data_IF_583024588768
#
_entry.id   IF_583024588768
#
_cell.length_a   1.000
_cell.length_b   1.000
_cell.length_c   1.000
_cell.angle_alpha   90.00
_cell.angle_beta   90.00
_cell.angle_gamma   90.00
#
_symmetry.space_group_name_H-M   'P 1'
#
loop_
_entity.id
_entity.type
_entity.pdbx_description
1 polymer ?
#
# COMPACT_ATOMS: atom_id res chain seq x y z
N UNK A 1 6.59 17.74 25.42
CA UNK A 1 7.10 18.81 24.50
C UNK A 1 6.04 18.82 23.39
N UNK A 2 5.00 19.46 22.66
CA UNK A 2 4.49 19.73 21.64
C UNK A 2 4.95 20.29 20.45
N UNK A 3 5.17 19.19 19.70
CA UNK A 3 6.28 19.59 18.32
C UNK A 3 5.90 21.07 17.67
N UNK A 4 4.40 21.48 17.66
CA UNK A 4 4.15 22.92 17.29
C UNK A 4 3.58 22.56 15.66
N UNK A 5 3.16 21.12 15.56
CA UNK A 5 2.58 20.98 14.20
C UNK A 5 0.66 21.03 14.51
N UNK A 6 0.03 21.67 14.25
CA UNK A 6 -1.36 21.52 14.39
C UNK A 6 -1.71 20.31 13.84
N UNK A 7 -2.80 19.56 14.62
CA UNK A 7 -4.12 18.33 13.93
C UNK A 7 -4.81 18.74 14.84
N UNK A 8 -5.86 17.16 14.18
CA UNK A 8 -7.08 16.93 15.11
C UNK A 8 -7.43 15.69 14.99
N UNK A 9 -8.15 15.31 15.73
CA UNK A 9 -8.38 13.86 15.67
C UNK A 9 -9.58 13.57 14.95
N UNK A 10 -10.10 12.47 14.36
CA UNK A 10 -11.13 12.01 13.50
C UNK A 10 -11.85 11.97 14.88
N UNK A 11 -12.97 12.23 15.43
CA UNK A 11 -13.85 11.42 16.09
C UNK A 11 -14.90 10.21 16.18
N UNK A 12 -14.90 10.30 14.92
CA UNK A 12 -15.82 9.48 14.04
C UNK A 12 -14.89 8.88 12.58
N UNK A 13 -15.33 7.25 12.47
CA UNK A 13 -15.41 6.94 11.39
C UNK A 13 -15.70 7.67 10.23
N UNK A 14 -14.17 8.01 8.82
CA UNK A 14 -15.55 8.49 7.79
C UNK A 14 -15.13 7.65 6.93
N UNK A 15 -16.33 7.02 5.84
CA UNK A 15 -16.49 6.12 5.13
C UNK A 15 -16.40 6.83 3.78
N UNK A 16 -15.69 6.33 2.92
CA UNK A 16 -15.38 6.92 1.19
C UNK A 16 -14.96 8.05 0.93
N UNK A 17 -14.24 8.84 1.93
CA UNK A 17 -13.79 10.05 1.78
C UNK A 17 -12.55 9.80 0.80
N UNK A 18 -13.27 10.89 -0.21
CA UNK A 18 -12.43 11.07 -1.85
C UNK A 18 -10.98 11.78 -1.12
N UNK A 19 -10.17 10.93 -1.12
CA UNK A 19 -8.42 10.76 -0.91
C UNK A 19 -7.57 10.57 -1.76
N UNK A 20 -6.42 11.66 -1.91
CA UNK A 20 -5.06 10.58 -2.74
C UNK A 20 -4.86 9.76 -1.70
N UNK A 21 -4.49 8.23 -2.27
CA UNK A 21 -3.49 7.79 -1.83
C UNK A 21 -2.43 7.00 -2.91
N UNK A 22 -1.53 7.24 -1.81
CA UNK A 22 -0.14 6.67 -2.44
C UNK A 22 0.84 5.25 -2.48
N UNK A 23 0.55 4.64 -3.54
CA UNK A 23 1.02 2.97 -3.78
C UNK A 23 2.15 2.99 -4.09
N UNK A 24 2.97 2.31 -3.52
CA UNK A 24 4.16 1.41 -4.23
C UNK A 24 4.04 0.20 -4.91
N UNK A 25 4.39 0.54 -6.09
CA UNK A 25 5.30 -0.18 -7.06
C UNK A 25 6.35 -1.07 -7.32
N UNK A 26 6.98 0.05 -6.13
CA UNK A 26 8.41 -1.01 -5.46
C UNK A 26 8.74 -0.24 -4.34
N UNK A 27 9.24 -1.41 -3.00
CA UNK A 27 9.08 -1.04 -1.83
C UNK A 27 10.93 -1.97 -1.72
N UNK A 28 11.77 -0.94 -1.77
CA UNK A 28 13.25 -1.28 -1.45
C UNK A 28 13.88 -0.92 -0.28
N UNK A 29 13.85 -1.96 0.80
CA UNK A 29 14.91 -1.94 2.29
C UNK A 29 15.97 -2.17 2.19
N UNK A 30 16.46 -1.29 2.99
CA UNK A 30 18.00 -1.65 3.14
C UNK A 30 18.50 -2.69 3.36
N UNK A 31 19.67 -3.13 3.18
CA UNK A 31 19.93 -4.71 3.42
C UNK A 31 20.12 -4.47 4.76
N UNK A 32 21.10 -3.23 5.57
CA UNK A 32 21.51 -3.19 6.68
C UNK A 32 20.64 -2.03 7.39
N UNK A 33 20.92 -2.06 8.76
CA UNK A 33 19.91 -1.02 9.80
C UNK A 33 21.21 0.43 9.89
N UNK A 34 20.85 1.51 9.87
CA UNK A 34 21.49 2.43 10.48
C UNK A 34 20.68 3.26 11.27
N UNK A 35 21.00 3.61 12.50
CA UNK A 35 20.68 3.81 13.90
C UNK A 35 19.46 3.61 14.70
N UNK A 36 19.54 2.13 14.24
CA UNK A 36 18.68 1.23 14.74
C UNK A 36 17.18 1.20 13.74
N UNK A 37 17.26 1.87 12.73
CA UNK A 37 16.40 2.14 11.43
C UNK A 37 16.96 0.63 10.46
N UNK A 38 15.58 0.20 9.92
CA UNK A 38 15.27 -0.29 8.79
C UNK A 38 14.75 0.80 7.71
N UNK A 39 15.73 1.45 6.81
CA UNK A 39 15.27 2.25 5.73
C UNK A 39 14.68 1.62 4.66
N UNK A 40 14.03 2.36 4.01
CA UNK A 40 12.85 1.88 2.85
C UNK A 40 13.15 3.40 1.96
N UNK A 41 13.41 2.69 0.69
CA UNK A 41 13.00 3.17 -0.60
C UNK A 41 11.38 2.99 -1.25
N UNK A 42 10.66 4.05 -1.60
CA UNK A 42 9.54 3.54 -3.05
C UNK A 42 9.78 4.50 -3.73
N UNK A 43 8.80 3.58 -5.24
CA UNK A 43 8.77 4.03 -5.87
C UNK A 43 7.35 3.63 -6.45
N UNK A 44 6.76 5.03 -6.56
CA UNK A 44 5.05 4.58 -6.99
C UNK A 44 4.20 5.78 -7.40
N UNK A 45 3.06 6.06 -7.46
CA UNK A 45 2.39 6.83 -7.54
C UNK A 45 0.98 7.37 -6.51
N UNK A 46 0.78 8.49 -6.62
CA UNK A 46 -0.63 8.95 -5.84
C UNK A 46 -1.75 8.98 -7.26
N UNK A 47 -3.07 8.29 -6.23
CA UNK A 47 -4.01 8.42 -7.15
C UNK A 47 -5.44 8.55 -6.18
N UNK A 48 -6.07 9.48 -6.31
CA UNK A 48 -7.36 9.22 -6.08
C UNK A 48 -8.45 8.16 -5.86
N UNK A 49 -9.16 7.73 -4.68
CA UNK A 49 -9.71 6.61 -4.38
C UNK A 49 -10.39 7.11 -3.41
N UNK A 50 -11.62 6.19 -2.94
CA UNK A 50 -12.20 6.14 -1.59
C UNK A 50 -12.13 5.49 -0.57
N UNK A 51 -11.68 6.02 0.17
CA UNK A 51 -10.98 5.20 1.95
C UNK A 51 -11.88 5.77 2.88
N UNK A 52 -11.83 4.22 3.74
CA UNK A 52 -12.62 5.00 4.81
C UNK A 52 -11.37 5.20 5.72
N UNK A 53 -11.60 6.14 6.37
CA UNK A 53 -10.54 7.21 7.40
C UNK A 53 -11.04 6.22 9.11
N UNK A 54 -10.47 5.74 9.87
CA UNK A 54 -10.41 5.01 11.02
C UNK A 54 -10.70 6.34 12.38
N UNK A 55 -11.52 6.02 12.73
CA UNK A 55 -11.89 6.95 13.76
C UNK A 55 -10.12 7.06 14.70
N UNK A 56 -9.90 8.11 15.44
CA UNK A 56 -8.93 8.10 15.77
C UNK A 56 -7.80 8.54 14.86
N UNK A 57 -7.56 8.85 13.85
CA UNK A 57 -6.86 9.06 12.39
C UNK A 57 -6.43 10.64 12.96
N UNK A 58 -5.57 11.19 12.49
CA UNK A 58 -4.69 12.27 12.31
C UNK A 58 -5.31 13.34 11.34
N UNK A 59 -6.17 14.04 11.24
CA UNK A 59 -5.89 15.17 10.63
C UNK A 59 -5.34 16.19 10.22
N UNK A 60 -4.38 16.61 9.75
CA UNK A 60 -3.15 17.48 9.77
C UNK A 60 -3.22 18.89 8.58
N UNK A 61 -3.68 19.39 8.86
CA UNK A 61 -4.14 21.24 8.53
C UNK A 61 -2.79 21.31 7.38
N UNK A 62 -2.39 21.49 6.23
CA UNK A 62 -1.02 22.34 5.51
C UNK A 62 -1.46 24.11 5.60
N UNK A 63 -2.69 24.27 5.98
CA UNK A 63 -2.86 26.19 6.34
C UNK A 63 -2.19 26.23 7.92
N UNK A 64 -1.13 25.73 8.10
CA UNK A 64 -0.04 26.34 9.13
C UNK A 64 1.49 26.95 8.78
N UNK A 65 1.85 27.29 9.42
CA UNK A 65 3.13 28.03 9.12
C UNK A 65 4.25 26.78 9.19
N UNK A 66 4.19 25.52 9.58
CA UNK A 66 4.90 24.38 9.53
C UNK A 66 4.55 23.67 8.45
N UNK A 67 4.07 23.96 7.20
CA UNK A 67 3.22 22.98 6.28
C UNK A 67 4.87 22.01 5.71
N UNK A 68 5.80 22.86 5.33
CA UNK A 68 6.56 22.11 4.19
C UNK A 68 7.28 21.54 5.18
N UNK A 69 7.78 21.42 6.62
CA UNK A 69 8.27 20.41 7.55
C UNK A 69 6.72 19.08 7.22
N UNK A 70 5.66 19.52 7.53
CA UNK A 70 4.61 18.30 7.57
C UNK A 70 4.97 17.42 6.23
N UNK A 71 5.31 18.30 4.91
CA UNK A 71 5.20 17.79 4.02
C UNK A 71 6.35 17.22 3.79
N UNK A 72 8.15 17.30 4.58
CA UNK A 72 8.98 16.75 4.23
C UNK A 72 8.86 15.18 5.06
N UNK A 73 8.14 15.38 6.24
CA UNK A 73 7.93 14.39 6.76
C UNK A 73 7.37 13.22 6.44
N UNK A 74 6.02 13.62 5.89
CA UNK A 74 5.12 13.00 5.25
C UNK A 74 5.31 12.81 3.88
N UNK A 75 5.87 13.17 3.24
CA UNK A 75 5.86 12.77 1.88
C UNK A 75 6.99 10.89 1.34
N UNK A 76 6.31 10.38 1.26
CA UNK A 76 6.80 8.72 1.17
C UNK A 76 7.94 8.92 0.28
N UNK A 77 8.30 10.20 -0.59
CA UNK A 77 9.45 9.89 -1.79
C UNK A 77 10.16 11.12 -1.49
N UNK A 78 10.04 11.89 -0.06
CA UNK A 78 11.13 12.53 0.46
C UNK A 78 12.53 11.67 1.26
N UNK A 79 13.92 12.31 1.22
CA UNK A 79 15.10 11.32 1.56
C UNK A 79 15.28 11.46 2.81
N UNK A 80 14.53 11.86 3.76
CA UNK A 80 14.27 12.00 5.32
C UNK A 80 12.98 11.91 5.76
N UNK A 81 11.77 11.60 5.41
CA UNK A 81 10.42 11.75 5.46
C UNK A 81 10.92 10.16 6.50
N UNK A 82 9.56 9.82 7.56
CA UNK A 82 9.15 9.06 8.63
C UNK A 82 8.98 7.82 7.52
N UNK A 83 9.00 7.60 6.02
CA UNK A 83 9.17 6.63 5.93
C UNK A 83 10.17 6.00 5.05
N UNK A 84 11.37 7.00 5.02
CA UNK A 84 12.59 6.91 4.66
C UNK A 84 13.31 6.51 5.87
N UNK A 85 12.67 7.02 6.70
CA UNK A 85 13.93 6.15 8.17
C UNK A 85 12.46 4.57 8.70
N UNK A 86 11.66 4.22 7.96
CA UNK A 86 11.37 3.12 8.11
C UNK A 86 9.99 2.93 8.91
N UNK A 87 9.77 4.31 9.39
CA UNK A 87 8.48 4.36 10.81
C UNK A 87 7.33 3.26 10.00
N UNK A 88 7.15 3.92 8.71
CA UNK A 88 5.84 2.71 7.89
C UNK A 88 6.09 1.52 7.31
N UNK A 89 7.73 0.70 7.65
CA UNK A 89 7.84 -0.62 7.18
C UNK A 89 6.61 -1.83 7.20
N UNK A 90 6.24 -1.90 8.20
CA UNK A 90 4.90 -2.43 8.30
C UNK A 90 3.71 -2.59 7.20
N UNK A 91 3.59 -1.47 6.43
CA UNK A 91 2.87 -0.93 5.60
C UNK A 91 3.25 -2.14 4.01
N UNK A 92 4.65 -1.87 4.25
CA UNK A 92 5.05 -2.64 3.29
C UNK A 92 5.78 -3.79 3.14
N UNK A 93 5.93 -4.38 4.02
CA UNK A 93 6.29 -6.20 4.69
C UNK A 93 5.14 -6.91 4.37
N UNK A 94 5.55 -7.86 3.75
CA UNK A 94 4.19 -8.74 3.18
C UNK A 94 4.18 -10.02 4.36
N UNK A 95 3.07 -9.86 5.59
CA UNK A 95 2.65 -10.39 6.66
C UNK A 95 2.60 -11.54 6.37
N UNK A 96 1.81 -12.10 5.84
CA UNK A 96 1.21 -13.74 5.32
C UNK A 96 1.49 -14.13 3.89
N UNK A 97 2.48 -15.14 3.57
CA UNK A 97 2.50 -15.74 2.38
C UNK A 97 1.41 -16.63 2.00
N UNK A 98 1.08 -17.02 1.23
CA UNK A 98 -0.18 -18.22 0.83
C UNK A 98 1.14 -19.24 0.09
N UNK A 99 1.24 -19.83 0.97
CA UNK A 99 2.17 -21.36 0.52
C UNK A 99 1.70 -21.59 -0.93
N UNK A 100 2.61 -22.64 -2.39
CA UNK A 100 2.12 -22.28 -3.09
C UNK A 100 1.39 -23.43 -3.59
N UNK A 101 1.28 -24.57 -2.54
CA UNK A 101 0.50 -25.90 -3.03
C UNK A 101 -1.13 -25.63 -2.60
N UNK A 102 -0.96 -24.37 -1.28
CA UNK A 102 -2.50 -23.44 -1.25
C UNK A 102 -2.97 -22.47 -2.00
N UNK A 103 -2.13 -22.01 -2.97
CA UNK A 103 -2.47 -21.35 -4.21
C UNK A 103 -2.39 -21.74 -5.24
N UNK A 104 -2.15 -22.78 -5.58
CA UNK A 104 -2.30 -23.77 -6.58
C UNK A 104 -3.83 -24.04 -6.61
N UNK A 105 -4.58 -24.49 -5.50
CA UNK A 105 -6.12 -25.02 -4.82
C UNK A 105 -6.89 -23.87 -5.03
N UNK A 106 -6.18 -22.64 -4.54
CA UNK A 106 -7.27 -21.21 -4.58
C UNK A 106 -7.10 -21.35 -6.51
N UNK A 107 -6.03 -21.16 -7.08
CA UNK A 107 -6.09 -20.81 -8.78
C UNK A 107 -7.48 -21.80 -9.18
N UNK A 108 -7.47 -24.02 -9.03
CA UNK A 108 -8.19 -24.31 -9.31
C UNK A 108 -9.47 -24.00 -9.28
N UNK A 109 -9.92 -23.92 -7.95
CA UNK A 109 -11.24 -23.85 -7.35
C UNK A 109 -11.72 -22.44 -7.74
N UNK A 110 -10.99 -21.23 -8.05
CA UNK A 110 -11.24 -19.89 -8.55
C UNK A 110 -11.78 -20.13 -10.11
N UNK A 111 -10.70 -20.59 -11.13
CA UNK A 111 -10.79 -21.25 -12.35
C UNK A 111 -11.79 -21.78 -12.04
N UNK A 112 -12.90 -22.70 -11.64
CA UNK A 112 -13.37 -23.98 -11.91
C UNK A 112 -15.02 -23.13 -11.90
N UNK A 113 -15.40 -22.02 -10.82
CA UNK A 113 -16.03 -21.09 -10.25
C UNK A 113 -16.60 -19.97 -11.05
N UNK A 114 -15.22 -19.67 -12.00
CA UNK A 114 -15.53 -18.25 -12.78
C UNK A 114 -14.63 -18.81 -14.11
N UNK A 115 -15.35 -19.25 -15.06
CA UNK A 115 -14.75 -19.57 -16.34
C UNK A 115 -14.17 -18.24 -17.28
N UNK A 116 -14.90 -17.23 -16.61
CA UNK A 116 -14.31 -16.03 -17.60
C UNK A 116 -12.92 -15.47 -16.69
N UNK A 117 -12.77 -15.54 -15.40
CA UNK A 117 -11.54 -16.00 -14.95
C UNK A 117 -10.18 -16.50 -15.73
N UNK A 118 -10.73 -18.11 -15.91
CA UNK A 118 -9.76 -18.91 -16.47
C UNK A 118 -9.40 -18.53 -18.15
N UNK A 119 -10.66 -17.75 -18.71
CA UNK A 119 -9.97 -17.22 -19.98
C UNK A 119 -9.41 -15.67 -19.69
N UNK A 120 -9.23 -15.32 -18.73
CA UNK A 120 -8.30 -13.47 -18.37
C UNK A 120 -6.89 -14.50 -18.40
N UNK A 121 -7.14 -15.41 -17.17
CA UNK A 121 -5.63 -16.01 -17.44
C UNK A 121 -4.98 -16.50 -18.65
N UNK A 122 -5.56 -17.47 -19.09
CA UNK A 122 -5.19 -18.15 -20.63
C UNK A 122 -4.55 -16.74 -21.46
N UNK A 123 -5.19 -15.53 -21.68
CA UNK A 123 -5.29 -14.46 -22.23
C UNK A 123 -3.60 -13.98 -22.33
N UNK A 124 -3.40 -13.91 -20.45
CA UNK A 124 -2.25 -12.93 -20.14
C UNK A 124 -1.09 -14.07 -20.19
N UNK A 125 -1.26 -15.64 -20.00
CA UNK A 125 0.06 -16.49 -20.33
C UNK A 125 0.26 -16.52 -21.83
N UNK A 126 -0.56 -16.36 -22.82
CA UNK A 126 -0.83 -15.97 -24.36
C UNK A 126 0.14 -15.07 -24.65
N UNK A 127 -0.20 -13.80 -24.13
CA UNK A 127 0.28 -12.42 -24.34
C UNK A 127 1.15 -11.91 -23.30
N UNK A 128 1.64 -12.14 -22.10
CA UNK A 128 2.57 -12.04 -21.55
C UNK A 128 3.74 -12.92 -20.90
N UNK A 129 4.75 -12.89 -22.08
CA UNK A 129 6.01 -13.73 -22.08
C UNK A 129 6.21 -13.69 -20.46
N UNK A 130 6.41 -12.36 -20.11
CA UNK A 130 7.60 -12.57 -19.04
C UNK A 130 6.30 -12.92 -17.42
N UNK A 131 4.99 -12.61 -17.90
CA UNK A 131 4.19 -13.24 -16.85
C UNK A 131 4.10 -15.21 -17.35
N UNK A 132 4.16 -15.71 -18.10
CA UNK A 132 3.82 -16.62 -18.77
C UNK A 132 5.08 -17.66 -18.03
N UNK A 133 6.16 -16.97 -18.27
CA UNK A 133 7.82 -17.44 -17.74
C UNK A 133 7.72 -17.34 -16.05
N UNK A 134 6.90 -17.33 -15.42
CA UNK A 134 7.12 -16.55 -13.65
C UNK A 134 5.80 -17.15 -13.16
N UNK A 135 6.21 -18.64 -12.52
CA UNK A 135 5.75 -19.36 -11.83
C UNK A 135 4.82 -18.68 -10.67
N UNK A 136 5.48 -17.76 -9.86
CA UNK A 136 5.10 -17.47 -8.71
C UNK A 136 4.18 -16.00 -9.08
N UNK A 137 4.53 -15.47 -10.01
CA UNK A 137 3.30 -14.08 -10.63
C UNK A 137 2.03 -14.89 -10.90
N UNK A 138 2.35 -16.29 -11.57
CA UNK A 138 0.74 -16.93 -12.23
C UNK A 138 0.09 -17.43 -10.73
N UNK A 139 0.82 -17.83 -9.70
CA UNK A 139 0.07 -18.18 -8.33
C UNK A 139 -0.61 -16.83 -7.62
N UNK A 140 0.18 -15.85 -7.49
CA UNK A 140 0.29 -14.26 -6.99
C UNK A 140 -1.65 -14.11 -7.36
N UNK A 141 -1.29 -13.80 -9.41
CA UNK A 141 -2.64 -13.30 -9.74
C UNK A 141 -4.14 -13.80 -9.40
N UNK A 142 -3.99 -15.54 -8.45
CA UNK A 142 -5.44 -16.13 -8.36
C UNK A 142 -4.88 -15.46 -6.51
N UNK A 143 -3.80 -15.91 -5.75
CA UNK A 143 -3.64 -15.23 -4.25
C UNK A 143 -4.31 -13.75 -4.33
N UNK A 144 -4.60 -12.53 -5.05
CA UNK A 144 -4.20 -11.30 -5.35
C UNK A 144 -5.40 -11.24 -5.36
N UNK A 145 -7.13 -12.32 -5.61
CA UNK A 145 -8.29 -11.99 -5.89
C UNK A 145 -8.73 -13.02 -4.75
N UNK A 146 -8.06 -13.53 -4.00
CA UNK A 146 -8.75 -14.61 -2.44
C UNK A 146 -8.81 -13.52 -1.61
N UNK A 147 -10.22 -13.88 -1.11
CA UNK A 147 -10.43 -12.99 0.74
C UNK A 147 -9.11 -12.79 1.62
N UNK A 148 -8.32 -13.44 1.54
CA UNK A 148 -7.18 -13.62 2.50
C UNK A 148 -5.90 -12.47 2.24
N UNK A 149 -6.20 -11.83 0.94
CA UNK A 149 -4.74 -11.02 0.15
C UNK A 149 -4.94 -9.83 1.37
N UNK A 150 -4.18 -9.54 1.48
CA UNK A 150 -4.09 -7.79 2.33
C UNK A 150 -3.81 -6.85 1.02
N UNK A 151 -4.83 -6.28 0.84
CA UNK A 151 -5.23 -5.31 -0.29
C UNK A 151 -4.10 -3.93 0.10
N UNK A 152 -3.92 -3.87 1.27
CA UNK A 152 -3.17 -2.67 1.57
C UNK A 152 -1.61 -3.27 1.81
N UNK A 153 -1.18 -4.50 1.07
CA UNK A 153 0.42 -4.02 0.69
C UNK A 153 0.51 -3.09 0.42
N UNK A 154 1.90 -2.63 0.39
CA UNK A 154 2.45 -1.46 -0.40
C UNK A 154 1.40 -0.03 -0.33
N UNK A 155 0.35 -0.54 0.35
CA UNK A 155 -0.83 1.35 0.45
C UNK A 155 0.08 1.92 1.68
N UNK A 156 0.62 3.31 1.22
CA UNK A 156 1.08 4.11 2.51
C UNK A 156 0.10 4.43 3.33
N UNK A 157 0.28 4.71 4.76
CA UNK A 157 -0.63 5.06 5.53
C UNK A 157 -1.11 6.21 5.29
N UNK A 158 -0.36 7.81 4.99
CA UNK A 158 -1.04 9.01 4.89
C UNK A 158 -1.14 8.84 3.78
N UNK A 159 -2.44 9.45 3.62
CA UNK A 159 -3.07 10.02 2.86
C UNK A 159 -3.42 11.49 2.65
N UNK A 160 -3.55 11.92 1.58
CA UNK A 160 -3.61 13.65 0.91
C UNK A 160 -5.32 13.67 0.77
N UNK A 161 -6.23 14.85 1.08
CA UNK A 161 -6.97 15.40 0.63
C UNK A 161 -7.50 17.17 0.37
N UNK A 162 -7.72 17.64 -0.65
CA UNK A 162 -8.08 19.01 -0.89
C UNK A 162 -9.12 19.45 -0.03
N UNK A 163 -9.76 18.68 0.82
CA UNK A 163 -11.22 19.10 1.67
C UNK A 163 -10.71 19.06 3.12
N UNK A 164 -11.38 19.79 3.43
CA UNK A 164 -11.41 19.74 5.50
C UNK A 164 -12.34 18.60 5.58
N UNK A 165 -11.70 18.01 6.78
CA UNK A 165 -12.55 16.63 7.28
C UNK A 165 -13.14 16.90 8.15
#
# INVERSE_FOLDING_TARGET
VQHGIGYRTLDKAVDGAAVDTFRADKASFAPASFESHQRLKVEGSWKREPRTLARGALFVPIAQPKARLVMALFEPQAPDSLLAWGEFNNAFERKEYMEEYVAEDVARAQMAKDPALAAEFRKKVETDAAFAKNPHARLEFFARRHPSWDERLNLYPVMRTDSVL
#
